data_IF_957429444252
#
_entry.id   IF_957429444252
#
_cell.length_a   1.000
_cell.length_b   1.000
_cell.length_c   1.000
_cell.angle_alpha   90.00
_cell.angle_beta   90.00
_cell.angle_gamma   90.00
#
_symmetry.space_group_name_H-M   'P 1'
#
loop_
_entity.id
_entity.type
_entity.pdbx_description
1 polymer ?
#
# COMPACT_ATOMS: atom_id res chain seq x y z
N UNK A 1 -2.62 14.35 -15.73
CA UNK A 1 -2.31 13.13 -14.51
C UNK A 1 -3.61 13.21 -13.65
N UNK A 2 -4.43 14.18 -13.50
CA UNK A 2 -5.62 13.38 -13.07
C UNK A 2 -6.73 12.48 -13.71
N UNK A 3 -6.60 11.91 -14.69
CA UNK A 3 -7.60 10.68 -15.39
C UNK A 3 -6.83 9.63 -14.89
N UNK A 4 -5.46 9.19 -14.65
CA UNK A 4 -5.07 7.82 -13.83
C UNK A 4 -4.91 7.96 -12.29
N UNK A 5 -6.05 9.09 -11.62
CA UNK A 5 -5.76 9.16 -10.09
C UNK A 5 -7.21 8.32 -9.98
N UNK A 6 -7.67 6.91 -9.21
CA UNK A 6 -8.69 5.96 -9.06
C UNK A 6 -8.43 5.36 -10.56
N UNK A 7 -8.11 5.16 -10.99
CA UNK A 7 -8.27 4.44 -12.28
C UNK A 7 -7.99 2.72 -12.04
N UNK A 8 -9.18 2.09 -12.15
CA UNK A 8 -8.77 0.92 -11.81
C UNK A 8 -7.80 0.09 -11.78
N UNK A 9 -7.17 0.06 -13.46
CA UNK A 9 -5.99 -0.58 -13.79
C UNK A 9 -4.81 0.31 -13.05
N UNK A 10 -4.47 0.86 -12.98
CA UNK A 10 -3.40 1.34 -12.21
C UNK A 10 -3.70 1.10 -10.57
N UNK A 11 -4.71 1.16 -10.02
CA UNK A 11 -5.06 0.86 -8.78
C UNK A 11 -4.47 -0.73 -8.56
N UNK A 12 -5.12 -1.53 -9.44
CA UNK A 12 -4.80 -3.20 -9.66
C UNK A 12 -3.41 -3.03 -9.41
N UNK A 13 -2.22 -2.90 -10.59
CA UNK A 13 -1.22 -2.69 -11.23
C UNK A 13 -0.22 -2.65 -9.60
N UNK A 14 -0.76 -1.03 -8.48
CA UNK A 14 -0.40 -0.51 -7.42
C UNK A 14 -0.52 -1.95 -6.55
N UNK A 15 -1.11 -2.26 -6.41
CA UNK A 15 -0.98 -3.42 -5.44
C UNK A 15 -0.67 -4.81 -5.66
N UNK A 16 -0.59 -5.09 -6.77
CA UNK A 16 0.14 -6.30 -7.38
C UNK A 16 1.95 -5.71 -6.73
N UNK A 17 2.01 -4.21 -7.15
CA UNK A 17 3.64 -4.02 -6.85
C UNK A 17 4.06 -4.17 -5.39
N UNK A 18 2.63 -3.60 -4.62
CA UNK A 18 2.88 -3.05 -3.40
C UNK A 18 3.52 -4.85 -2.85
N UNK A 19 2.84 -5.91 -3.37
CA UNK A 19 2.31 -7.01 -3.02
C UNK A 19 3.67 -8.03 -3.16
N UNK A 20 4.64 -7.43 -4.28
CA UNK A 20 5.64 -7.92 -4.45
C UNK A 20 6.91 -7.35 -3.88
N UNK A 21 6.63 -5.67 -3.63
CA UNK A 21 7.58 -5.50 -2.86
C UNK A 21 7.21 -5.74 -1.33
N UNK A 22 6.74 -6.21 -0.59
CA UNK A 22 6.53 -6.36 0.46
C UNK A 22 7.23 -8.19 0.71
N UNK A 23 6.94 -8.83 -0.13
CA UNK A 23 7.45 -9.81 -0.45
C UNK A 23 8.89 -9.86 -0.73
N UNK A 24 9.49 -9.02 -1.09
CA UNK A 24 11.08 -8.90 -1.21
C UNK A 24 11.89 -8.20 0.19
N UNK A 25 11.01 -7.16 0.54
CA UNK A 25 10.67 -6.86 2.26
C UNK A 25 10.87 -7.63 3.15
N UNK A 26 9.99 -8.71 2.99
CA UNK A 26 10.49 -9.52 4.13
C UNK A 26 10.80 -10.53 4.01
N UNK A 27 11.82 -11.02 2.68
CA UNK A 27 12.51 -12.03 1.92
C UNK A 27 14.46 -11.55 3.15
N UNK A 28 14.20 -10.40 2.79
CA UNK A 28 15.35 -9.38 3.48
C UNK A 28 15.57 -9.38 4.39
N UNK A 29 14.34 -8.97 5.50
CA UNK A 29 14.11 -8.96 6.99
C UNK A 29 14.11 -10.34 7.56
N UNK A 30 13.66 -11.67 6.81
CA UNK A 30 13.99 -12.52 7.38
C UNK A 30 15.40 -12.99 7.80
N UNK A 31 16.22 -12.64 7.24
CA UNK A 31 17.78 -12.75 7.51
C UNK A 31 18.66 -11.85 8.14
N UNK A 32 18.08 -10.19 7.68
CA UNK A 32 18.67 -9.22 8.34
C UNK A 32 17.91 -8.67 9.64
N UNK A 33 16.75 -9.23 9.63
CA UNK A 33 15.36 -8.90 10.74
C UNK A 33 15.09 -7.36 10.84
N UNK A 34 13.92 -7.34 11.09
CA UNK A 34 12.42 -6.36 10.44
C UNK A 34 13.03 -4.94 11.22
N UNK A 35 12.72 -3.46 10.39
CA UNK A 35 13.14 -2.40 11.01
C UNK A 35 12.21 -1.94 12.02
N UNK A 36 11.91 -1.94 13.21
CA UNK A 36 11.29 -1.36 13.91
C UNK A 36 11.07 0.21 13.59
N UNK A 37 10.87 0.93 12.79
CA UNK A 37 10.21 2.12 12.58
C UNK A 37 8.66 2.85 12.79
N UNK A 38 8.25 4.04 13.05
CA UNK A 38 6.99 4.35 12.67
C UNK A 38 6.68 4.38 11.69
N UNK A 39 4.65 4.11 11.44
CA UNK A 39 4.50 4.13 9.77
C UNK A 39 4.38 5.87 9.94
N UNK A 40 5.16 5.95 8.23
CA UNK A 40 4.90 7.14 7.87
C UNK A 40 2.88 7.02 7.61
N UNK A 41 2.30 6.31 7.21
CA UNK A 41 1.32 6.44 6.89
C UNK A 41 -0.01 6.51 8.41
N UNK A 42 0.60 5.72 9.00
CA UNK A 42 -0.18 5.33 10.33
C UNK A 42 0.84 5.71 11.43
N UNK A 43 0.96 6.69 12.22
CA UNK A 43 1.54 7.30 12.82
C UNK A 43 1.94 6.40 14.59
N UNK A 44 0.77 5.86 14.66
CA UNK A 44 0.44 4.89 15.74
C UNK A 44 0.27 3.54 16.17
N UNK A 45 1.02 3.26 14.77
CA UNK A 45 1.49 1.93 14.28
C UNK A 45 3.37 1.64 14.05
N UNK A 46 4.07 0.70 14.07
CA UNK A 46 4.70 0.25 13.38
C UNK A 46 4.69 -0.02 12.08
N UNK A 47 6.17 0.14 11.19
CA UNK A 47 5.50 -0.03 9.84
C UNK A 47 5.93 -1.68 9.55
N UNK A 48 6.37 -2.08 9.66
CA UNK A 48 6.65 -3.98 9.35
C UNK A 48 5.75 -4.39 10.11
N UNK A 49 4.76 -4.21 10.86
CA UNK A 49 3.68 -4.64 11.35
C UNK A 49 2.42 -4.61 10.81
N UNK A 50 2.11 -3.66 9.32
CA UNK A 50 1.28 -3.75 9.50
C UNK A 50 0.60 -4.86 8.30
N UNK A 51 -0.81 -5.10 8.71
CA UNK A 51 -1.21 -6.23 7.94
C UNK A 51 -1.58 -5.85 6.07
N UNK A 52 -0.19 -5.66 5.40
CA UNK A 52 -0.61 -5.72 3.82
C UNK A 52 -2.26 -6.26 3.43
N UNK A 53 -2.11 -7.77 3.52
CA UNK A 53 -3.14 -8.16 2.90
C UNK A 53 -4.23 -7.22 3.03
N UNK A 54 -4.80 -6.89 4.27
CA UNK A 54 -5.90 -6.13 4.49
C UNK A 54 -5.72 -4.84 3.91
N UNK A 55 -4.85 -3.81 4.34
CA UNK A 55 -4.77 -2.88 3.94
C UNK A 55 -4.96 -2.47 1.96
N UNK A 56 -4.17 -3.90 1.34
CA UNK A 56 -4.24 -3.38 0.27
C UNK A 56 -5.59 -4.14 -0.32
N UNK A 57 -6.83 -4.69 0.70
CA UNK A 57 -8.27 -5.46 -0.16
C UNK A 57 -8.90 -4.20 0.56
N UNK A 58 -8.61 -3.27 1.78
CA UNK A 58 -9.48 -2.04 1.90
C UNK A 58 -9.65 -1.30 1.45
N UNK A 59 -8.34 -0.59 0.13
CA UNK A 59 -8.38 0.02 -0.44
C UNK A 59 -8.40 -0.07 -2.35
N UNK A 60 -9.00 -1.32 -2.48
CA UNK A 60 -9.38 -1.91 -3.75
C UNK A 60 -10.16 -0.68 -4.52
N UNK A 61 -10.24 -0.57 -6.05
CA UNK A 61 -10.72 0.06 -6.49
C UNK A 61 -12.90 0.01 -6.39
N UNK A 62 -13.25 1.43 -6.10
CA UNK A 62 -14.95 1.12 -5.64
C UNK A 62 -15.57 1.54 -6.91
N UNK A 63 -15.84 0.79 -7.79
CA UNK A 63 -17.26 1.09 -9.01
C UNK A 63 -17.78 2.05 -8.55
N UNK A 64 -18.17 3.07 -9.07
CA UNK A 64 -19.62 4.26 -8.61
C UNK A 64 -18.98 5.16 -7.81
N UNK A 65 -17.93 4.93 -7.17
CA UNK A 65 -17.41 5.94 -6.03
C UNK A 65 -16.40 6.17 -6.48
N UNK A 66 -15.56 7.52 -7.66
CA UNK A 66 -14.66 7.91 -7.69
C UNK A 66 -13.74 8.67 -6.46
N UNK A 67 -13.96 9.59 -6.00
CA UNK A 67 -13.59 9.98 -4.00
C UNK A 67 -12.90 8.93 -3.48
N UNK A 68 -13.83 7.72 -3.05
CA UNK A 68 -13.07 6.43 -2.18
C UNK A 68 -12.21 5.62 -3.05
N UNK A 69 -11.98 6.22 -4.59
CA UNK A 69 -11.12 5.20 -5.38
C UNK A 69 -10.14 5.67 -5.58
N UNK A 70 -10.01 7.46 -5.69
CA UNK A 70 -9.09 8.01 -5.83
C UNK A 70 -8.12 8.53 -4.28
N UNK A 71 -8.48 8.40 -3.23
CA UNK A 71 -8.54 8.83 -1.24
C UNK A 71 -7.76 7.22 -1.51
N UNK A 72 -8.42 5.95 -1.93
CA UNK A 72 -8.01 4.26 -2.09
C UNK A 72 -6.67 4.83 -2.93
N UNK A 73 -6.29 5.24 -3.66
CA UNK A 73 -4.98 5.14 -4.92
C UNK A 73 -3.85 5.75 -4.10
N UNK A 74 -4.45 7.27 -3.51
CA UNK A 74 -3.28 7.79 -2.46
C UNK A 74 -2.64 7.21 -1.41
N UNK A 75 -3.85 6.42 -0.77
CA UNK A 75 -3.03 5.67 0.27
C UNK A 75 -2.42 4.36 -0.01
N UNK A 76 -2.02 4.05 -1.20
CA UNK A 76 -1.79 2.72 -1.80
C UNK A 76 -0.13 3.61 -1.87
N UNK A 77 -0.03 4.46 -2.61
CA UNK A 77 0.86 5.60 -2.77
C UNK A 77 1.54 6.06 -1.67
N UNK A 78 0.83 6.01 -0.45
CA UNK A 78 1.30 6.50 0.47
C UNK A 78 2.14 5.35 1.32
N UNK A 79 1.61 4.09 1.11
CA UNK A 79 2.43 2.53 1.84
C UNK A 79 3.35 2.17 0.79
N UNK A 80 4.13 2.79 -0.33
CA UNK A 80 5.31 2.51 -0.63
C UNK A 80 6.31 3.70 -0.09
N UNK A 81 5.98 4.35 0.35
CA UNK A 81 7.08 5.33 1.29
C UNK A 81 6.97 4.59 2.53
N UNK A 82 5.83 4.39 3.03
CA UNK A 82 5.84 3.30 4.24
C UNK A 82 7.21 2.42 4.46
N UNK A 83 7.21 1.62 2.97
CA UNK A 83 7.71 0.36 3.30
C UNK A 83 9.34 0.59 3.22
#
# INVERSE_FOLDING_TARGET
MAQLLGHPGCMESLRADLRDLQAAIADVSSRAGAVRAPSWKFPDRVSCELDMAALLEQYRHCPGDPEVSQHGHVVLLELLIDR
#
